data_IF_793757789522
#
_entry.id   IF_793757789522
#
_cell.length_a   1.000
_cell.length_b   1.000
_cell.length_c   1.000
_cell.angle_alpha   90.00
_cell.angle_beta   90.00
_cell.angle_gamma   90.00
#
_symmetry.space_group_name_H-M   'P 1'
#
loop_
_entity.id
_entity.type
_entity.pdbx_description
1 polymer ?
#
# COMPACT_ATOMS: atom_id res chain seq x y z
N UNK A 1 -7.46 6.45 -7.40
CA UNK A 1 -6.82 6.87 -7.95
C UNK A 1 -7.16 8.28 -8.88
N UNK A 2 -7.44 9.54 -8.12
CA UNK A 2 -7.97 10.27 -9.06
C UNK A 2 -6.57 11.60 -9.33
N UNK A 3 -7.25 12.20 -10.63
CA UNK A 3 -6.82 13.29 -10.82
C UNK A 3 -6.10 14.19 -9.58
N UNK A 4 -4.94 14.31 -9.50
CA UNK A 4 -4.47 15.40 -8.32
C UNK A 4 -4.14 15.04 -6.77
N UNK A 5 -3.86 13.63 -7.09
CA UNK A 5 -3.79 12.52 -5.50
C UNK A 5 -2.28 12.58 -5.45
N UNK A 6 -1.67 12.92 -4.04
CA UNK A 6 -0.43 13.28 -3.95
C UNK A 6 -0.20 12.10 -3.25
N UNK A 7 0.86 11.44 -3.71
CA UNK A 7 1.14 9.93 -3.74
C UNK A 7 2.86 9.71 -2.81
N UNK A 8 3.05 8.84 -2.28
CA UNK A 8 4.78 8.57 -1.79
C UNK A 8 5.00 7.96 -2.72
N UNK A 9 6.25 7.98 -3.22
CA UNK A 9 6.92 6.74 -4.18
C UNK A 9 8.61 6.56 -3.45
N UNK A 10 8.70 5.10 -3.87
CA UNK A 10 9.87 4.33 -3.01
C UNK A 10 10.53 3.64 -3.92
N UNK A 11 11.81 3.87 -4.34
CA UNK A 11 12.81 2.96 -4.95
C UNK A 11 11.81 1.66 -5.29
N UNK A 12 12.22 1.16 -6.79
CA UNK A 12 11.91 -0.24 -6.80
C UNK A 12 11.69 -0.72 -7.72
N UNK A 13 12.30 -1.04 -9.07
CA UNK A 13 11.93 -1.56 -10.65
C UNK A 13 11.23 -2.97 -11.06
N UNK A 14 10.21 -2.49 -11.29
CA UNK A 14 9.14 -3.74 -11.69
C UNK A 14 9.61 -4.50 -12.87
N UNK A 15 10.09 -5.64 -12.63
CA UNK A 15 11.68 -6.73 -13.56
C UNK A 15 10.26 -6.91 -15.12
N UNK A 16 9.60 -7.02 -14.91
CA UNK A 16 8.80 -7.32 -16.56
C UNK A 16 8.43 -6.12 -17.41
N UNK A 17 8.45 -4.54 -17.10
CA UNK A 17 8.24 -3.67 -17.43
C UNK A 17 9.49 -2.13 -17.55
N UNK A 18 9.62 -2.45 -18.52
CA UNK A 18 10.73 -1.09 -19.54
C UNK A 18 10.00 0.01 -18.64
N UNK A 19 11.26 0.77 -18.03
CA UNK A 19 10.39 2.38 -17.45
C UNK A 19 9.53 2.27 -16.11
N UNK A 20 9.15 1.48 -16.03
CA UNK A 20 8.74 1.26 -14.65
C UNK A 20 9.32 0.76 -13.11
N UNK A 21 10.34 2.17 -12.09
CA UNK A 21 11.64 2.12 -11.72
C UNK A 21 11.33 1.94 -10.33
N UNK A 22 9.63 2.96 -9.96
CA UNK A 22 9.37 3.21 -9.01
C UNK A 22 7.97 2.77 -8.33
N UNK A 23 7.98 2.40 -6.76
CA UNK A 23 6.61 1.18 -6.46
C UNK A 23 5.94 2.89 -5.67
N UNK A 24 5.12 2.49 -5.42
CA UNK A 24 3.66 3.40 -4.78
C UNK A 24 3.69 2.98 -3.33
N UNK A 25 4.12 3.93 -2.19
CA UNK A 25 4.01 3.57 -0.92
C UNK A 25 1.98 3.28 -0.37
N UNK A 26 1.68 2.32 0.07
CA UNK A 26 0.91 1.71 -0.02
C UNK A 26 0.26 2.76 1.57
N UNK A 27 -1.06 2.96 1.87
CA UNK A 27 -1.81 3.52 3.29
C UNK A 27 -0.44 4.69 3.64
N UNK A 28 -0.33 5.99 2.78
CA UNK A 28 0.22 7.27 3.60
C UNK A 28 -0.22 7.83 2.22
N UNK A 29 -0.54 9.23 2.50
CA UNK A 29 -1.13 10.47 1.84
C UNK A 29 -2.38 10.17 1.22
N UNK A 30 -3.05 10.20 -0.02
CA UNK A 30 -4.18 9.90 -0.50
C UNK A 30 -4.34 8.28 -1.04
N UNK A 31 -3.11 7.31 -0.74
CA UNK A 31 -3.31 6.54 -1.08
C UNK A 31 -3.68 5.50 -0.05
N UNK A 32 -5.39 4.72 -0.21
CA UNK A 32 -5.52 4.12 1.07
C UNK A 32 -4.76 2.53 0.75
N UNK A 33 -4.53 1.74 1.94
CA UNK A 33 -4.04 0.53 1.87
C UNK A 33 -4.37 -0.53 1.33
N UNK A 34 -4.86 -1.50 1.39
CA UNK A 34 -5.65 -2.97 1.00
C UNK A 34 -6.73 -3.54 1.60
N UNK A 35 -7.53 -3.40 1.92
CA UNK A 35 -8.73 -3.73 2.39
C UNK A 35 -8.57 -5.31 2.98
N UNK A 36 -8.95 -5.93 3.88
CA UNK A 36 -8.92 -7.75 4.41
C UNK A 36 -7.37 -8.40 3.83
N UNK A 37 -6.41 -7.42 3.81
CA UNK A 37 -5.05 -8.39 3.49
C UNK A 37 -4.40 -8.55 5.27
N UNK A 38 -4.57 -10.21 5.17
CA UNK A 38 -3.88 -10.84 6.68
C UNK A 38 -2.38 -10.82 6.50
N UNK A 39 -1.59 -11.12 5.28
CA UNK A 39 0.00 -11.29 5.58
C UNK A 39 0.62 -10.39 4.24
N UNK A 40 1.44 -9.94 4.88
CA UNK A 40 2.65 -9.43 4.57
C UNK A 40 2.10 -7.67 4.67
N UNK A 41 1.51 -7.27 5.39
CA UNK A 41 0.50 -6.55 5.98
C UNK A 41 1.09 -4.67 5.88
N UNK A 42 2.44 -4.69 6.06
CA UNK A 42 3.48 -3.59 6.13
C UNK A 42 3.17 -2.63 5.06
N UNK A 43 3.93 -4.06 4.08
CA UNK A 43 4.09 -3.49 2.74
C UNK A 43 2.94 -2.69 2.09
N UNK A 44 1.49 -3.12 2.13
CA UNK A 44 0.69 -2.96 1.57
C UNK A 44 -0.58 -1.83 2.52
N UNK A 45 -0.18 -1.15 3.50
CA UNK A 45 -1.09 -0.21 4.00
C UNK A 45 -2.06 -0.78 5.08
N UNK A 46 -1.93 -2.11 5.09
CA UNK A 46 -3.17 -2.72 6.17
C UNK A 46 -2.96 -2.96 7.62
N UNK A 47 -3.95 -2.47 8.11
CA UNK A 47 -4.03 -2.12 9.74
C UNK A 47 -3.85 -3.91 10.47
N UNK A 48 -3.70 -4.05 11.39
CA UNK A 48 -3.57 -5.34 12.21
C UNK A 48 -4.87 -5.70 12.56
N UNK A 49 -5.97 -6.09 12.08
CA UNK A 49 -7.32 -6.10 12.65
C UNK A 49 -6.98 -6.37 14.07
N UNK A 50 -7.92 -5.84 14.57
CA UNK A 50 -8.28 -5.94 16.41
C UNK A 50 -8.90 -7.21 16.09
N UNK A 51 -8.43 -8.14 17.05
CA UNK A 51 -8.84 -9.14 17.26
C UNK A 51 -10.48 -9.06 18.40
N UNK A 52 -11.33 -9.48 17.78
CA UNK A 52 -12.83 -9.24 18.70
C UNK A 52 -12.30 -8.77 20.22
N UNK A 53 -12.23 -8.38 21.35
CA UNK A 53 -12.28 -9.08 22.49
C UNK A 53 -13.40 -9.54 22.51
N UNK A 54 -12.79 -10.63 22.96
CA UNK A 54 -13.80 -12.11 23.58
C UNK A 54 -14.67 -11.10 24.97
N UNK A 55 -15.80 -10.79 24.14
CA UNK A 55 -16.98 -10.74 25.73
C UNK A 55 -17.25 -11.41 26.23
#
# INVERSE_FOLDING_TARGET
MQEHSVVLIRGGRVKDLPGVRYHIVRGSLDLQGVKDRKQARSKYGSKRPKAAKAK
#
